data_IF_912448348502
#
_entry.id   IF_912448348502
#
_cell.length_a   1.000
_cell.length_b   1.000
_cell.length_c   1.000
_cell.angle_alpha   90.00
_cell.angle_beta   90.00
_cell.angle_gamma   90.00
#
_symmetry.space_group_name_H-M   'P 1'
#
loop_
_entity.id
_entity.type
_entity.pdbx_description
1 polymer ?
#
# COMPACT_ATOMS: atom_id res chain seq x y z
N UNK A 1 -4.14 -9.85 2.39
CA UNK A 1 -5.19 -9.20 2.08
C UNK A 1 -4.28 -7.77 2.54
N UNK A 2 -3.41 -7.74 3.51
CA UNK A 2 -2.53 -6.49 4.03
C UNK A 2 -1.87 -6.10 2.92
N UNK A 3 -1.00 -7.19 2.19
CA UNK A 3 0.04 -6.89 0.78
C UNK A 3 -0.92 -6.45 -0.12
N UNK A 4 -2.40 -6.99 -0.41
CA UNK A 4 -3.34 -5.87 -1.63
C UNK A 4 -3.40 -5.12 -1.02
N UNK A 5 -4.27 -4.23 0.05
CA UNK A 5 -4.00 -2.91 1.03
C UNK A 5 -3.01 -2.32 0.33
N UNK A 6 -1.96 -2.13 0.25
CA UNK A 6 -0.69 -1.85 0.34
C UNK A 6 -0.43 -1.56 -1.61
N UNK A 7 -0.29 -2.84 -1.95
CA UNK A 7 0.07 -3.26 -3.74
C UNK A 7 -1.19 -2.29 -4.40
N UNK A 8 -2.43 -2.41 -3.87
CA UNK A 8 -3.43 -1.51 -4.47
C UNK A 8 -3.27 0.02 -4.58
N UNK A 9 -2.59 0.77 -3.70
CA UNK A 9 -2.27 2.08 -3.76
C UNK A 9 -1.17 2.66 -4.93
N UNK A 10 -0.34 0.99 -4.59
CA UNK A 10 1.37 1.42 -5.43
C UNK A 10 1.00 1.18 -6.62
N UNK A 11 -0.50 -0.03 -7.35
CA UNK A 11 -0.78 -0.29 -8.11
C UNK A 11 -1.48 0.93 -9.07
N UNK A 12 -1.91 1.65 -8.33
CA UNK A 12 -3.52 2.72 -8.61
C UNK A 12 -2.15 4.16 -9.22
N UNK A 13 -0.92 4.55 -8.58
CA UNK A 13 -0.19 5.50 -8.40
C UNK A 13 1.06 5.18 -10.10
N UNK A 14 1.01 4.05 -9.78
CA UNK A 14 1.71 3.51 -11.09
C UNK A 14 1.37 3.57 -12.17
N UNK A 15 -0.01 3.23 -12.64
CA UNK A 15 -0.80 2.51 -13.03
C UNK A 15 -1.40 4.08 -13.98
N UNK A 16 -1.50 5.18 -13.06
CA UNK A 16 -2.21 6.31 -13.61
C UNK A 16 -0.84 7.58 -13.85
N UNK A 17 0.43 7.44 -12.91
CA UNK A 17 1.62 8.30 -13.29
C UNK A 17 2.57 8.09 -14.10
N UNK A 18 2.45 6.28 -14.08
CA UNK A 18 3.86 5.47 -14.65
C UNK A 18 5.01 6.18 -13.57
N UNK A 19 5.09 6.23 -12.28
CA UNK A 19 5.93 6.97 -11.48
C UNK A 19 6.25 5.45 -10.23
N UNK A 20 7.46 4.65 -10.52
CA UNK A 20 8.24 3.92 -9.58
C UNK A 20 8.33 4.37 -7.91
N UNK A 21 7.66 4.56 -7.27
CA UNK A 21 7.41 5.16 -5.65
C UNK A 21 7.64 4.14 -5.04
N UNK A 22 9.34 4.19 -4.79
CA UNK A 22 9.87 2.88 -3.37
C UNK A 22 9.65 3.79 -2.42
N UNK A 23 9.63 4.86 -1.92
CA UNK A 23 8.93 5.05 -0.85
C UNK A 23 7.60 4.74 -0.36
N UNK A 24 6.56 4.10 -0.77
CA UNK A 24 5.59 3.85 -0.61
C UNK A 24 5.11 3.28 0.79
N UNK A 25 6.27 2.25 0.96
CA UNK A 25 6.25 0.99 1.84
C UNK A 25 6.67 2.14 3.03
N UNK A 26 8.16 2.75 2.84
CA UNK A 26 8.18 3.73 4.37
C UNK A 26 6.67 4.72 4.71
N UNK A 27 5.76 5.06 3.64
CA UNK A 27 5.13 6.24 4.18
C UNK A 27 4.06 5.39 4.94
N UNK A 28 3.79 3.65 4.54
CA UNK A 28 3.17 2.56 5.12
C UNK A 28 3.64 2.17 6.19
N UNK A 29 5.24 2.31 6.74
CA UNK A 29 5.48 2.43 7.58
C UNK A 29 5.76 3.71 8.74
N UNK A 30 5.61 5.01 8.02
CA UNK A 30 5.76 6.11 8.80
C UNK A 30 3.80 5.74 9.24
N UNK A 31 2.29 6.10 8.49
CA UNK A 31 1.36 5.56 8.62
C UNK A 31 0.87 5.14 10.24
N UNK A 32 2.20 3.53 9.90
CA UNK A 32 1.74 2.63 11.38
C UNK A 32 2.11 3.60 12.60
N UNK A 33 3.58 4.47 12.73
CA UNK A 33 3.71 5.31 14.07
C UNK A 33 2.42 6.07 13.88
N UNK A 34 2.78 6.86 13.06
CA UNK A 34 1.21 8.19 13.41
C UNK A 34 -0.30 7.27 14.13
N UNK A 35 -0.50 6.33 13.73
CA UNK A 35 -1.85 5.52 13.74
C UNK A 35 -1.73 5.09 15.12
N UNK A 36 -0.15 4.26 15.50
CA UNK A 36 -0.05 4.05 17.01
C UNK A 36 0.04 5.02 17.75
N UNK A 37 0.52 6.50 17.78
CA UNK A 37 0.30 7.69 18.57
C UNK A 37 -0.84 8.50 18.59
N UNK A 38 -1.65 8.09 17.62
CA UNK A 38 -3.44 8.28 17.71
C UNK A 38 -3.94 7.89 18.55
N UNK A 39 -3.52 6.60 18.40
CA UNK A 39 -4.41 5.57 19.14
C UNK A 39 -3.96 5.32 20.65
N UNK A 40 -2.62 5.76 21.17
CA UNK A 40 -2.37 6.09 22.12
C UNK A 40 -2.91 7.09 22.94
N UNK A 41 -2.67 8.01 22.39
CA UNK A 41 -3.49 9.63 22.74
C UNK A 41 -5.00 9.31 23.42
N UNK A 42 -5.51 8.53 21.93
CA UNK A 42 -7.35 8.66 22.03
C UNK A 42 -7.20 7.81 23.75
N UNK A 43 -6.59 6.77 23.56
CA UNK A 43 -6.77 5.82 24.48
C UNK A 43 -6.58 6.29 25.99
N UNK A 44 -5.95 7.54 26.17
CA UNK A 44 -5.39 8.19 27.31
C UNK A 44 -6.36 9.27 27.42
N UNK A 45 -7.01 9.62 26.21
CA UNK A 45 -8.34 10.72 26.95
C UNK A 45 -9.61 9.87 27.17
N UNK A 46 -10.03 9.14 26.55
CA UNK A 46 -11.39 8.30 26.24
C UNK A 46 -11.14 6.43 27.04
N UNK A 47 -10.05 6.21 27.55
CA UNK A 47 -10.11 4.97 28.30
C UNK A 47 -9.84 4.17 27.06
N UNK A 48 -9.01 2.86 27.42
CA UNK A 48 -8.26 2.42 26.53
C UNK A 48 -9.76 0.93 25.99
N UNK A 49 -9.81 1.29 25.07
CA UNK A 49 -11.17 0.74 23.93
C UNK A 49 -10.44 0.26 22.69
N UNK A 50 -10.42 -1.33 22.71
CA UNK A 50 -10.02 -1.98 21.09
C UNK A 50 -10.95 -1.10 19.76
N UNK A 51 -11.93 -0.22 20.29
CA UNK A 51 -12.77 0.52 19.48
C UNK A 51 -11.96 2.15 18.93
N UNK A 52 -10.96 2.27 19.97
CA UNK A 52 -10.07 3.66 19.47
C UNK A 52 -9.68 3.42 18.27
N UNK A 53 -9.41 1.94 17.62
CA UNK A 53 -8.61 1.94 16.54
C UNK A 53 -9.24 2.18 15.38
N UNK A 54 -10.53 2.04 15.67
CA UNK A 54 -11.01 2.57 14.32
C UNK A 54 -10.98 4.05 13.81
N UNK A 55 -11.43 5.03 14.88
CA UNK A 55 -10.98 6.75 15.10
C UNK A 55 -9.68 6.90 14.79
N UNK A 56 -8.30 6.39 15.24
CA UNK A 56 -7.35 6.33 15.00
C UNK A 56 -6.74 6.13 13.18
N UNK A 57 -7.41 5.19 12.82
CA UNK A 57 -7.14 4.83 11.49
C UNK A 57 -7.30 5.69 10.09
N UNK A 58 -8.96 6.33 10.61
CA UNK A 58 -9.61 7.49 9.92
C UNK A 58 -8.40 8.65 10.11
N UNK A 59 -7.82 9.02 11.63
CA UNK A 59 -7.56 9.86 11.57
C UNK A 59 -6.04 10.05 10.67
N UNK A 60 -5.38 8.67 10.95
CA UNK A 60 -4.55 8.29 10.54
C UNK A 60 -4.48 8.46 8.79
N UNK A 61 -5.25 7.74 8.35
CA UNK A 61 -5.67 7.77 6.71
C UNK A 61 -5.65 9.34 6.15
N UNK A 62 -6.36 10.14 6.87
CA UNK A 62 -6.60 11.53 6.45
C UNK A 62 -5.33 12.24 6.52
N UNK A 63 -4.44 12.11 7.46
CA UNK A 63 -3.64 12.92 8.01
C UNK A 63 -2.46 12.61 6.66
N UNK A 64 -2.02 11.43 6.58
CA UNK A 64 -1.21 10.43 5.70
C UNK A 64 -1.60 11.19 4.30
N UNK A 65 -2.89 10.82 4.01
CA UNK A 65 -3.27 11.19 2.71
C UNK A 65 -2.86 12.99 1.92
N UNK A 66 -3.21 13.96 3.25
CA UNK A 66 -2.88 15.16 2.98
C UNK A 66 -1.09 15.32 3.19
N UNK A 67 -0.41 14.42 3.68
CA UNK A 67 1.12 14.08 3.69
C UNK A 67 1.43 13.41 1.94
N UNK A 68 0.46 12.48 1.81
CA UNK A 68 0.81 12.01 0.32
C UNK A 68 0.61 13.34 -0.43
N UNK A 69 -0.59 14.15 -0.58
CA UNK A 69 -0.91 15.28 -1.57
C UNK A 69 0.40 16.20 -1.35
N UNK A 70 0.64 16.28 -0.45
CA UNK A 70 2.01 17.50 0.10
C UNK A 70 3.19 17.28 -0.98
N UNK A 71 3.52 15.92 -0.59
CA UNK A 71 4.57 15.18 -1.42
C UNK A 71 4.57 15.43 -2.79
N UNK A 72 3.44 14.77 -3.10
CA UNK A 72 3.28 15.12 -4.61
C UNK A 72 3.67 15.97 -5.33
N UNK A 73 2.61 17.25 -4.52
CA UNK A 73 3.04 18.88 -5.05
C UNK A 73 4.07 19.45 -4.90
N UNK A 74 4.46 19.40 -3.83
CA UNK A 74 5.95 19.86 -3.45
C UNK A 74 7.45 19.04 -3.85
N UNK A 75 7.14 17.47 -4.16
CA UNK A 75 8.75 16.93 -4.37
C UNK A 75 8.24 16.41 -5.95
N UNK A 76 7.30 15.31 -6.11
CA UNK A 76 6.90 13.98 -7.02
C UNK A 76 6.79 15.26 -8.30
N UNK A 77 6.01 15.99 -8.36
CA UNK A 77 5.36 16.82 -9.40
C UNK A 77 6.60 17.63 -9.92
N UNK A 78 7.65 17.17 -9.26
CA UNK A 78 9.12 18.11 -10.52
C UNK A 78 9.89 17.15 -10.81
N UNK A 79 9.33 15.96 -11.21
CA UNK A 79 9.81 14.22 -11.52
C UNK A 79 9.29 13.89 -12.98
N UNK A 80 8.05 14.40 -13.10
CA UNK A 80 7.14 13.61 -14.53
C UNK A 80 8.24 13.90 -15.37
N UNK A 81 8.50 14.91 -15.74
CA UNK A 81 9.22 14.78 -16.89
C UNK A 81 10.70 14.76 -17.68
N UNK A 82 11.23 14.02 -16.09
CA UNK A 82 12.55 13.71 -15.54
C UNK A 82 12.47 11.87 -16.21
N UNK A 83 13.83 11.00 -16.24
CA UNK A 83 14.19 10.08 -16.51
C UNK A 83 13.66 9.29 -15.33
N UNK A 84 13.65 7.71 -15.60
CA UNK A 84 13.11 6.43 -14.69
C UNK A 84 14.28 6.70 -13.57
N UNK A 85 15.85 6.77 -13.60
CA UNK A 85 16.61 6.29 -12.78
C UNK A 85 16.74 7.77 -11.55
N UNK A 86 16.29 9.03 -12.18
CA UNK A 86 16.17 10.14 -11.63
C UNK A 86 14.85 10.55 -10.06
N UNK A 87 13.72 9.45 -10.99
CA UNK A 87 12.54 9.58 -10.06
C UNK A 87 12.73 8.51 -8.96
N UNK A 88 13.45 7.53 -9.49
CA UNK A 88 13.67 6.44 -8.64
C UNK A 88 14.65 6.69 -7.43
N UNK A 89 15.15 7.81 -7.64
CA UNK A 89 16.72 8.43 -6.86
C UNK A 89 15.63 9.72 -5.84
N UNK A 90 15.26 9.93 -6.65
CA UNK A 90 14.53 10.57 -5.66
C UNK A 90 13.42 10.34 -4.48
N UNK A 91 12.82 9.13 -4.50
CA UNK A 91 11.98 8.45 -4.19
C UNK A 91 12.75 7.69 -2.96
N UNK A 92 13.55 7.05 -3.14
CA UNK A 92 14.88 6.60 -2.74
C UNK A 92 14.90 7.37 -1.42
N UNK A 93 15.45 8.66 -1.70
CA UNK A 93 16.46 10.17 -0.59
C UNK A 93 14.82 9.79 0.15
N UNK A 94 14.04 10.03 0.19
CA UNK A 94 12.08 9.76 0.34
C UNK A 94 12.45 8.77 1.44
N UNK A 95 12.98 7.72 1.18
CA UNK A 95 12.96 6.24 1.82
C UNK A 95 13.80 6.94 3.50
N UNK A 96 14.96 6.98 2.83
CA UNK A 96 16.45 7.51 4.38
C UNK A 96 15.44 9.01 4.76
N UNK A 97 15.26 9.75 4.23
CA UNK A 97 14.45 10.98 4.89
C UNK A 97 13.73 10.80 6.08
N UNK A 98 12.50 9.98 5.33
CA UNK A 98 11.39 9.31 6.51
C UNK A 98 11.85 8.24 7.06
N UNK A 99 12.59 6.87 7.22
CA UNK A 99 13.01 6.41 8.02
C UNK A 99 13.80 7.15 8.96
N UNK A 100 14.84 8.25 8.94
CA UNK A 100 15.08 9.00 9.70
C UNK A 100 14.42 9.90 10.70
N UNK A 101 13.29 10.67 9.92
CA UNK A 101 12.57 11.29 10.00
C UNK A 101 11.69 9.86 11.96
N UNK A 102 11.45 8.70 11.34
CA UNK A 102 10.68 7.75 12.47
C UNK A 102 11.79 7.91 13.49
N UNK A 103 13.15 7.43 13.29
CA UNK A 103 14.05 7.14 14.32
C UNK A 103 13.91 8.39 15.12
N UNK A 104 14.05 9.95 14.80
CA UNK A 104 14.55 11.10 15.57
C UNK A 104 13.02 11.33 16.35
N UNK A 105 11.60 10.71 16.05
CA UNK A 105 10.20 11.23 16.52
C UNK A 105 9.85 9.89 17.45
N UNK A 106 10.06 8.98 17.07
CA UNK A 106 9.52 7.61 17.84
C UNK A 106 10.72 6.79 18.59
N UNK A 107 11.86 6.87 17.96
CA UNK A 107 12.93 6.30 18.28
C UNK A 107 13.08 4.44 17.64
N UNK A 108 13.78 3.92 18.27
CA UNK A 108 14.20 2.52 17.54
C UNK A 108 13.55 1.44 18.18
N UNK A 109 12.61 2.03 18.55
CA UNK A 109 11.27 0.79 19.20
C UNK A 109 10.53 0.21 18.58
N UNK A 110 10.34 -0.90 18.70
CA UNK A 110 9.26 -1.52 18.07
C UNK A 110 7.69 -1.01 18.31
N UNK A 111 6.68 -0.69 17.79
CA UNK A 111 5.27 -0.49 18.55
C UNK A 111 4.25 -0.83 17.72
N UNK A 112 3.73 -1.80 18.75
CA UNK A 112 2.48 -2.37 18.84
C UNK A 112 1.00 -1.84 19.40
N UNK A 113 0.15 -2.49 18.40
CA UNK A 113 -1.33 -2.13 19.27
C UNK A 113 -1.75 -3.33 20.21
N UNK A 114 -1.62 -3.63 21.39
CA UNK A 114 -2.54 -5.26 21.73
C UNK A 114 -4.14 -4.39 21.99
N UNK A 115 -4.99 -5.55 21.37
CA UNK A 115 -6.10 -4.94 21.56
C UNK A 115 -6.77 -6.14 22.16
N UNK A 116 -6.35 -7.14 23.37
CA UNK A 116 -6.45 -8.31 24.27
C UNK A 116 -7.39 -9.22 23.71
N UNK A 117 -7.40 -9.17 22.10
CA UNK A 117 -7.94 -10.23 21.65
C UNK A 117 -7.21 -11.65 21.82
N UNK A 118 -8.38 -12.54 22.36
CA UNK A 118 -7.52 -13.42 22.86
C UNK A 118 -7.71 -14.60 21.54
N UNK A 119 -6.78 -15.53 21.17
CA UNK A 119 -7.10 -16.32 20.52
C UNK A 119 -7.85 -17.46 20.51
N UNK A 120 -8.77 -17.52 19.22
CA UNK A 120 -9.90 -18.52 19.60
C UNK A 120 -9.23 -20.24 18.90
N UNK A 121 -9.93 -21.22 19.68
CA UNK A 121 -9.50 -22.19 18.59
C UNK A 121 -10.41 -22.79 17.78
N UNK A 122 -9.95 -23.21 16.49
CA UNK A 122 -10.34 -23.44 15.43
C UNK A 122 -10.10 -24.78 14.47
N UNK A 123 -10.81 -25.56 14.19
CA UNK A 123 -9.79 -26.72 13.73
C UNK A 123 -8.98 -27.78 14.27
N UNK A 124 -8.17 -27.15 15.94
CA UNK A 124 -7.29 -27.70 16.81
C UNK A 124 -5.76 -26.98 16.12
N UNK A 125 -6.31 -25.53 15.93
CA UNK A 125 -5.64 -24.69 15.65
C UNK A 125 -5.58 -23.62 16.04
N UNK A 126 -4.89 -22.60 17.21
CA UNK A 126 -4.93 -21.17 17.20
C UNK A 126 -5.01 -20.40 16.61
N UNK A 127 -6.02 -19.70 16.11
CA UNK A 127 -6.34 -18.16 15.30
C UNK A 127 -6.76 -17.24 16.07
N UNK A 128 -6.15 -16.22 15.42
CA UNK A 128 -6.36 -15.01 15.78
C UNK A 128 -7.55 -14.41 15.17
N UNK A 129 -8.65 -14.14 16.02
CA UNK A 129 -10.19 -13.58 15.36
C UNK A 129 -9.76 -11.99 14.35
N UNK A 130 -8.71 -11.08 14.66
CA UNK A 130 -8.42 -10.21 14.44
C UNK A 130 -8.24 -10.28 13.01
N UNK A 131 -7.40 -11.60 12.12
CA UNK A 131 -7.15 -12.29 11.03
C UNK A 131 -8.56 -11.82 9.99
N UNK A 132 -9.96 -12.01 10.66
CA UNK A 132 -11.14 -12.06 9.93
C UNK A 132 -11.44 -10.66 9.49
N UNK A 133 -11.23 -10.08 10.60
CA UNK A 133 -11.13 -8.60 10.27
C UNK A 133 -10.25 -7.96 9.50
N UNK A 134 -8.87 -8.40 9.30
CA UNK A 134 -8.11 -7.91 8.14
C UNK A 134 -8.43 -8.31 6.59
N UNK A 135 -9.29 -9.59 6.43
CA UNK A 135 -9.34 -9.89 5.61
C UNK A 135 -10.92 -9.54 4.88
N UNK A 136 -11.98 -9.26 5.97
CA UNK A 136 -13.33 -8.57 5.86
C UNK A 136 -12.65 -7.18 5.60
N UNK A 137 -11.80 -6.64 5.89
CA UNK A 137 -11.37 -5.13 5.49
C UNK A 137 -10.77 -4.61 3.78
N UNK A 138 -9.48 -5.91 3.67
CA UNK A 138 -9.62 -5.65 2.28
C UNK A 138 -10.77 -6.09 1.12
N UNK A 139 -11.56 -7.49 1.48
CA UNK A 139 -12.29 -7.30 0.54
C UNK A 139 -13.17 -6.56 0.76
N UNK A 140 -13.60 -5.55 1.67
CA UNK A 140 -14.58 -4.04 1.32
C UNK A 140 -13.66 -3.16 0.88
N UNK A 141 -12.53 -3.16 1.10
CA UNK A 141 -11.31 -2.50 0.14
C UNK A 141 -11.18 -2.69 -1.11
N UNK A 142 -11.23 -3.85 -1.84
CA UNK A 142 -11.39 -3.92 -3.04
C UNK A 142 -13.00 -3.55 -3.78
N UNK A 143 -13.64 -3.93 -3.14
CA UNK A 143 -14.82 -4.09 -3.73
C UNK A 143 -15.09 -2.22 -3.83
N UNK A 144 -14.79 -1.34 -2.52
CA UNK A 144 -15.57 -0.19 -2.53
C UNK A 144 -13.71 0.47 -3.50
N UNK A 145 -13.03 -0.01 -4.06
CA UNK A 145 -11.64 0.30 -4.56
C UNK A 145 -12.39 0.43 -6.47
N UNK A 146 -13.45 -1.20 -6.96
CA UNK A 146 -13.65 -0.73 -7.75
C UNK A 146 -14.80 -0.24 -8.37
N UNK A 147 -15.95 0.01 -6.93
CA UNK A 147 -17.01 0.79 -7.29
C UNK A 147 -16.34 2.14 -7.61
N UNK A 148 -15.34 2.77 -6.85
CA UNK A 148 -15.02 4.11 -6.54
C UNK A 148 -14.57 4.47 -7.96
N UNK A 149 -13.60 3.74 -8.60
CA UNK A 149 -12.88 3.78 -9.83
C UNK A 149 -14.22 3.37 -11.04
N UNK A 150 -14.96 2.87 -11.49
CA UNK A 150 -15.94 2.68 -12.08
C UNK A 150 -17.26 2.95 -12.65
N UNK A 151 -17.51 3.89 -10.83
CA UNK A 151 -19.11 4.29 -10.94
C UNK A 151 -18.99 5.73 -10.61
N UNK A 152 -17.71 6.04 -10.22
CA UNK A 152 -17.14 8.13 -9.73
C UNK A 152 -17.21 8.65 -11.12
N UNK A 153 -17.18 9.84 -11.05
CA UNK A 153 -16.69 10.81 -12.44
C UNK A 153 -15.06 11.00 -11.92
N UNK A 154 -14.68 11.28 -10.67
CA UNK A 154 -13.41 10.97 -10.85
C UNK A 154 -12.87 9.61 -10.87
N UNK A 155 -12.75 8.64 -10.75
CA UNK A 155 -12.62 7.57 -11.53
C UNK A 155 -12.83 7.13 -12.79
N UNK A 156 -13.72 7.88 -13.45
CA UNK A 156 -13.77 7.58 -15.39
C UNK A 156 -12.69 8.84 -15.24
N UNK A 157 -12.15 9.40 -15.03
CA UNK A 157 -11.28 10.99 -15.40
C UNK A 157 -9.95 10.14 -15.07
N UNK A 158 -9.76 9.42 -13.48
CA UNK A 158 -7.98 8.67 -13.47
C UNK A 158 -8.18 7.34 -15.17
N UNK A 159 -9.02 7.04 -14.96
CA UNK A 159 -9.17 5.82 -16.04
C UNK A 159 -8.99 6.36 -17.52
N UNK A 160 -9.81 7.46 -17.67
CA UNK A 160 -9.37 8.61 -18.95
C UNK A 160 -7.59 8.62 -19.45
N UNK A 161 -6.95 9.16 -18.24
CA UNK A 161 -5.98 9.82 -18.20
C UNK A 161 -4.99 8.45 -18.14
N UNK A 162 -5.06 7.38 -17.87
CA UNK A 162 -4.78 6.00 -17.95
C UNK A 162 -4.11 6.20 -19.92
N UNK A 163 -5.36 6.28 -20.40
CA UNK A 163 -5.41 5.99 -21.72
C UNK A 163 -4.62 7.34 -22.33
N UNK A 164 -5.13 8.50 -22.25
CA UNK A 164 -4.14 9.65 -22.81
C UNK A 164 -4.92 10.75 -22.01
N UNK A 165 -2.77 10.85 -21.19
CA UNK A 165 -3.25 12.30 -20.80
C UNK A 165 -3.34 13.77 -21.60
N UNK A 166 -2.77 13.68 -22.32
CA UNK A 166 -3.12 14.80 -23.64
C UNK A 166 -4.66 15.12 -23.86
N UNK A 167 -5.37 14.44 -24.59
CA UNK A 167 -6.99 14.20 -24.55
C UNK A 167 -7.78 14.57 -23.24
N UNK A 168 -7.21 14.58 -21.66
CA UNK A 168 -7.92 14.99 -20.43
C UNK A 168 -7.43 15.96 -20.53
N UNK A 169 -6.49 16.91 -20.79
CA UNK A 169 -5.59 18.07 -20.52
C UNK A 169 -6.88 19.01 -21.73
N UNK A 170 -6.75 18.30 -22.77
CA UNK A 170 -7.77 19.24 -23.74
C UNK A 170 -9.02 19.09 -23.41
N UNK A 171 -9.52 18.57 -22.29
CA UNK A 171 -11.11 18.67 -21.97
C UNK A 171 -10.73 19.80 -20.73
N UNK A 172 -9.56 20.46 -20.21
CA UNK A 172 -9.62 21.28 -19.46
C UNK A 172 -8.85 20.72 -18.17
N UNK A 173 -9.44 19.56 -17.54
CA UNK A 173 -8.82 18.82 -16.57
C UNK A 173 -7.33 18.72 -16.53
N UNK A 174 -7.17 19.80 -14.76
CA UNK A 174 -5.87 19.99 -14.54
C UNK A 174 -4.75 18.23 -13.99
N UNK A 175 -3.96 17.59 -15.10
CA UNK A 175 -3.57 16.40 -14.62
C UNK A 175 -2.93 16.33 -13.38
N UNK A 176 -2.08 17.51 -13.35
CA UNK A 176 -0.98 17.64 -12.23
C UNK A 176 -2.07 17.52 -10.86
N UNK A 177 -3.28 18.23 -10.63
CA UNK A 177 -4.14 17.94 -9.67
C UNK A 177 -4.63 16.54 -9.97
N UNK A 178 -5.05 15.76 -10.64
CA UNK A 178 -5.29 14.75 -10.61
C UNK A 178 -4.43 13.89 -10.02
N UNK A 179 -3.23 13.74 -10.38
CA UNK A 179 -2.45 13.25 -9.94
C UNK A 179 -2.15 13.35 -8.16
N UNK A 180 -2.23 14.27 -8.11
CA UNK A 180 -1.81 14.63 -6.94
C UNK A 180 -3.02 13.72 -5.74
N UNK A 181 -4.01 13.73 -6.17
CA UNK A 181 -5.22 13.10 -5.64
C UNK A 181 -4.70 11.62 -5.67
N UNK A 182 -4.81 11.38 -6.59
CA UNK A 182 -4.25 9.79 -6.39
C UNK A 182 -3.20 9.40 -5.88
N UNK A 183 -1.65 10.23 -5.75
CA UNK A 183 -0.98 10.12 -5.20
C UNK A 183 -1.81 9.81 -3.70
N UNK A 184 -2.22 10.75 -3.14
CA UNK A 184 -3.20 11.02 -2.07
C UNK A 184 -3.76 9.91 -1.64
N UNK A 185 -4.64 9.10 -2.63
CA UNK A 185 -5.33 8.19 -2.05
C UNK A 185 -4.84 7.06 -2.30
N UNK A 186 -3.69 6.60 -2.60
CA UNK A 186 -2.28 5.18 -2.41
C UNK A 186 -2.03 5.68 -1.29
N UNK A 187 -1.05 6.88 -0.97
CA UNK A 187 -0.57 7.07 0.68
C UNK A 187 -1.75 6.59 1.61
N UNK A 188 -3.31 7.19 1.45
CA UNK A 188 -3.92 6.95 2.27
C UNK A 188 -4.67 5.01 2.45
N UNK A 189 -4.46 4.32 0.95
CA UNK A 189 -4.30 2.97 1.25
C UNK A 189 -3.32 2.37 1.76
N UNK A 190 -2.07 3.12 2.38
CA UNK A 190 -0.86 2.48 2.38
C UNK A 190 -1.39 2.83 4.13
N UNK A 191 -2.00 4.04 4.39
CA UNK A 191 -2.39 4.62 6.16
C UNK A 191 -3.29 3.28 6.86
N UNK A 192 -3.87 2.92 5.91
CA UNK A 192 -5.08 1.91 6.07
C UNK A 192 -4.94 0.48 6.14
N UNK A 193 -3.61 0.03 4.91
CA UNK A 193 -2.96 -1.55 5.34
C UNK A 193 -2.34 -1.39 6.79
N UNK A 194 -1.43 -0.25 6.84
CA UNK A 194 -0.51 0.19 8.20
C UNK A 194 -1.31 -0.12 9.66
N UNK A 195 -2.16 0.65 9.53
CA UNK A 195 -3.41 0.86 10.99
C UNK A 195 -4.24 -0.79 11.22
N UNK A 196 -4.42 -1.04 9.63
CA UNK A 196 -5.12 -2.76 10.07
C UNK A 196 -4.04 -3.53 10.52
N UNK A 197 -2.32 -3.47 9.89
CA UNK A 197 -1.48 -4.36 10.48
C UNK A 197 -0.88 -4.37 11.33
N UNK A 198 -0.69 -3.20 12.36
CA UNK A 198 -0.31 -2.77 13.68
C UNK A 198 -1.08 -3.61 14.64
N UNK A 199 -2.27 -4.22 15.02
CA UNK A 199 -2.68 -5.44 16.10
C UNK A 199 -1.97 -6.74 16.11
N UNK A 200 -1.93 -6.75 14.54
CA UNK A 200 -1.41 -7.85 14.50
C UNK A 200 0.11 -8.43 14.53
N UNK A 201 0.91 -7.76 13.87
CA UNK A 201 2.49 -7.33 14.59
C UNK A 201 3.01 -6.29 14.72
N UNK A 202 4.20 -6.27 15.23
CA UNK A 202 4.93 -5.16 15.99
C UNK A 202 5.59 -4.64 14.53
N UNK A 203 5.37 -3.17 14.69
CA UNK A 203 6.00 -2.40 13.33
C UNK A 203 7.72 -1.97 13.90
N UNK A 204 8.23 -2.38 13.27
CA UNK A 204 10.00 -2.07 13.82
C UNK A 204 10.75 -1.39 12.21
N UNK A 205 11.55 -0.68 12.51
CA UNK A 205 12.39 0.04 11.49
C UNK A 205 13.43 -0.73 10.75
N UNK A 206 12.95 -0.84 8.87
CA UNK A 206 13.72 -1.90 8.11
C UNK A 206 12.82 -2.71 7.44
N UNK A 207 11.27 -2.52 8.19
CA UNK A 207 10.56 -3.91 7.41
C UNK A 207 9.85 -3.08 5.84
N UNK A 208 10.23 -1.87 6.12
CA UNK A 208 9.49 -1.07 4.46
C UNK A 208 10.29 -1.68 3.41
N UNK A 209 11.78 -2.19 3.86
CA UNK A 209 12.46 -2.55 2.30
C UNK A 209 12.04 -4.02 2.46
N UNK A 210 11.66 -4.85 2.93
CA UNK A 210 11.13 -6.43 2.85
C UNK A 210 9.45 -6.24 2.27
N UNK A 211 8.44 -5.41 2.48
CA UNK A 211 7.48 -5.10 2.26
C UNK A 211 7.37 -4.70 0.71
N UNK A 212 8.08 -3.74 0.41
CA UNK A 212 8.22 -2.51 -0.78
C UNK A 212 8.62 -3.56 -1.65
N UNK A 213 9.60 -4.80 -1.79
CA UNK A 213 9.63 -5.76 -2.48
C UNK A 213 8.61 -6.81 -2.87
N UNK A 214 7.74 -7.11 -1.52
CA UNK A 214 6.83 -8.02 -2.13
C UNK A 214 5.58 -7.15 -2.96
N UNK A 215 5.64 -5.63 -2.53
CA UNK A 215 4.34 -4.83 -3.01
C UNK A 215 4.82 -5.03 -4.39
N UNK A 216 6.21 -4.63 -4.97
CA UNK A 216 6.22 -4.80 -6.32
C UNK A 216 5.78 -5.88 -6.68
N UNK A 217 6.42 -6.76 -6.40
CA UNK A 217 6.41 -8.12 -7.24
C UNK A 217 4.79 -8.61 -7.28
N UNK A 218 3.37 -8.21 -6.41
CA UNK A 218 2.55 -8.41 -6.35
C UNK A 218 1.91 -7.49 -7.87
N UNK A 219 2.38 -6.11 -8.05
CA UNK A 219 1.71 -5.15 -8.66
C UNK A 219 2.34 -6.12 -10.50
N UNK A 220 3.58 -5.85 -10.42
CA UNK A 220 3.97 -6.70 -11.35
C UNK A 220 3.53 -8.27 -11.69
N UNK A 221 3.45 -9.06 -10.66
CA UNK A 221 2.88 -10.17 -11.65
C UNK A 221 1.27 -9.96 -11.69
N UNK A 222 0.77 -9.02 -11.11
CA UNK A 222 -1.03 -8.50 -11.25
C UNK A 222 -0.94 -8.22 -12.39
N UNK A 223 -0.19 -7.44 -12.78
CA UNK A 223 0.09 -6.16 -14.30
C UNK A 223 -0.61 -4.96 -13.85
N UNK A 224 0.75 -3.95 -13.89
CA UNK A 224 0.86 -2.60 -13.67
C UNK A 224 -0.75 -1.91 -13.82
N UNK A 225 -1.13 -1.30 -12.97
CA UNK A 225 -2.70 -0.65 -13.11
C UNK A 225 -3.29 -1.15 -13.24
N UNK A 226 -3.65 -2.83 -13.35
CA UNK A 226 -4.73 -3.65 -12.92
C UNK A 226 -5.33 -3.68 -11.43
N UNK A 227 -6.21 -3.21 -11.07
CA UNK A 227 -6.79 -3.53 -9.58
C UNK A 227 -7.25 -5.23 -9.18
N UNK A 228 -7.85 -5.77 -10.41
CA UNK A 228 -8.13 -7.23 -10.04
C UNK A 228 -6.86 -7.62 -10.18
N UNK A 229 -5.87 -7.27 -11.12
CA UNK A 229 -4.42 -8.62 -11.14
C UNK A 229 -3.79 -8.29 -10.18
N UNK A 230 -3.81 -6.80 -8.99
CA UNK A 230 -3.27 -6.68 -7.84
C UNK A 230 -3.98 -7.75 -6.92
N UNK A 231 -5.46 -7.60 -6.60
CA UNK A 231 -6.08 -8.47 -6.18
C UNK A 231 -5.92 -10.06 -5.83
N UNK A 232 -5.70 -10.50 -6.92
CA UNK A 232 -5.62 -12.14 -7.50
C UNK A 232 -3.81 -12.32 -7.27
N UNK A 233 -3.05 -11.43 -7.45
CA UNK A 233 -1.50 -11.21 -7.29
C UNK A 233 -1.05 -11.23 -5.87
N UNK A 234 -1.49 -10.07 -5.23
CA UNK A 234 -1.66 -10.74 -3.57
C UNK A 234 -2.33 -12.26 -2.98
N UNK A 235 -2.98 -12.52 -3.15
CA UNK A 235 -3.67 -13.60 -2.82
C UNK A 235 -2.51 -14.83 -2.80
N UNK A 236 -2.31 -14.97 -4.53
CA UNK A 236 -1.37 -15.83 -4.69
C UNK A 236 0.24 -15.56 -3.76
N UNK A 237 0.45 -14.50 -4.09
CA UNK A 237 2.04 -13.80 -3.44
C UNK A 237 1.38 -14.52 -1.69
N UNK A 238 0.52 -14.02 -1.36
CA UNK A 238 0.28 -14.12 0.17
C UNK A 238 0.29 -15.51 0.54
N UNK A 239 -0.39 -16.46 0.01
CA UNK A 239 -0.38 -17.56 0.45
C UNK A 239 0.76 -18.22 -0.34
N UNK A 240 1.90 -17.87 -1.12
CA UNK A 240 2.99 -18.91 -1.41
C UNK A 240 3.82 -18.29 -0.21
N UNK A 241 3.79 -17.17 -0.06
CA UNK A 241 4.88 -16.81 0.90
C UNK A 241 4.79 -17.50 2.91
N UNK A 242 3.26 -17.28 2.76
CA UNK A 242 2.85 -18.34 3.73
C UNK A 242 3.19 -19.51 4.31
N UNK A 243 3.28 -20.69 2.99
CA UNK A 243 3.64 -21.76 2.89
C UNK A 243 5.20 -21.51 2.68
N UNK A 244 5.67 -20.96 2.69
CA UNK A 244 7.09 -20.94 2.21
C UNK A 244 7.72 -20.67 3.63
N UNK A 245 7.33 -19.62 4.34
CA UNK A 245 7.76 -19.28 5.80
C UNK A 245 7.94 -20.78 6.80
N UNK A 246 6.55 -22.06 6.27
CA UNK A 246 6.35 -23.01 7.17
C UNK A 246 6.86 -24.09 6.81
N UNK A 247 7.68 -24.10 5.66
CA UNK A 247 8.77 -24.71 4.83
C UNK A 247 9.81 -24.66 4.92
N UNK A 248 10.33 -23.53 4.51
CA UNK A 248 11.69 -22.88 4.21
C UNK A 248 11.64 -21.40 4.38
N UNK A 249 11.61 -20.88 6.01
CA UNK A 249 11.78 -19.69 6.32
C UNK A 249 12.54 -18.73 5.49
N UNK A 250 13.88 -18.71 5.68
CA UNK A 250 14.91 -18.39 5.19
C UNK A 250 14.86 -17.92 3.71
N UNK A 251 14.23 -18.95 2.79
CA UNK A 251 13.85 -19.02 1.39
C UNK A 251 12.19 -18.35 0.88
N UNK A 252 11.80 -17.94 2.05
CA UNK A 252 10.07 -17.10 1.79
C UNK A 252 10.47 -16.20 1.24
N UNK A 253 11.34 -15.59 0.95
CA UNK A 253 11.68 -14.07 -0.13
C UNK A 253 11.46 -14.64 -1.63
N UNK A 254 12.65 -15.64 -1.59
CA UNK A 254 13.48 -16.21 -2.65
C UNK A 254 12.09 -17.00 -3.75
N UNK A 255 10.76 -17.57 -2.97
CA UNK A 255 9.41 -18.24 -3.68
C UNK A 255 8.90 -16.95 -4.60
N UNK A 256 8.72 -15.87 -3.64
CA UNK A 256 8.00 -14.56 -4.39
C UNK A 256 8.59 -14.74 -6.34
N UNK A 257 10.05 -14.09 -5.35
CA UNK A 257 10.91 -14.16 -6.94
C UNK A 257 10.80 -15.49 -7.72
N UNK A 258 10.64 -16.34 -7.48
CA UNK A 258 10.30 -17.51 -8.35
C UNK A 258 9.12 -17.43 -9.18
N UNK A 259 8.24 -17.11 -8.75
CA UNK A 259 6.69 -16.89 -9.10
C UNK A 259 6.51 -15.61 -9.48
N UNK A 260 7.16 -14.64 -9.68
CA UNK A 260 7.16 -13.29 -10.39
C UNK A 260 8.35 -14.01 -11.65
N UNK A 261 9.18 -14.50 -11.99
CA UNK A 261 10.04 -15.12 -12.49
C UNK A 261 8.94 -15.57 -13.75
N UNK A 262 8.23 -16.72 -13.24
CA UNK A 262 7.22 -17.67 -13.62
C UNK A 262 6.54 -16.99 -14.67
N UNK A 263 5.95 -16.09 -13.84
CA UNK A 263 4.78 -15.13 -14.35
C UNK A 263 5.09 -14.53 -15.50
N UNK A 264 6.30 -14.00 -15.38
CA UNK A 264 6.98 -12.77 -16.22
C UNK A 264 7.40 -13.88 -17.53
N UNK A 265 7.80 -14.90 -17.33
CA UNK A 265 7.92 -15.71 -18.49
C UNK A 265 7.04 -15.94 -19.16
N UNK A 266 5.74 -16.32 -18.72
CA UNK A 266 4.56 -16.83 -19.01
C UNK A 266 3.32 -15.42 -19.85
N UNK A 267 3.58 -15.15 -18.90
CA UNK A 267 2.91 -12.94 -19.23
C UNK A 267 3.85 -11.96 -19.36
N UNK A 268 4.55 -11.65 -19.74
CA UNK A 268 5.38 -10.67 -19.67
C UNK A 268 4.60 -8.64 -19.32
N UNK A 269 3.61 -9.18 -19.72
CA UNK A 269 2.52 -7.71 -18.97
C UNK A 269 1.97 -7.88 -17.11
N UNK A 270 2.17 -9.50 -16.92
CA UNK A 270 1.92 -9.70 -16.05
C UNK A 270 0.27 -10.86 -16.26
N UNK A 271 -0.66 -10.55 -15.33
CA UNK A 271 -1.94 -11.73 -15.46
C UNK A 271 -2.90 -11.19 -15.87
N UNK A 272 -2.98 -9.64 -15.86
CA UNK A 272 -4.49 -9.13 -16.23
C UNK A 272 -3.99 -7.38 -16.31
N UNK A 273 -2.43 -7.08 -17.39
CA UNK A 273 -1.87 -6.45 -18.01
C UNK A 273 -2.32 -6.32 -18.93
N UNK A 274 -2.27 -4.93 -19.76
CA UNK A 274 -2.99 -4.87 -21.23
C UNK A 274 -1.71 -5.12 -22.08
N UNK A 275 -1.17 -5.49 -23.30
CA UNK A 275 -0.12 -4.91 -24.06
C UNK A 275 0.06 -3.74 -23.99
N UNK A 276 1.21 -2.74 -24.13
CA UNK A 276 1.19 -1.38 -24.17
C UNK A 276 1.47 -1.47 -25.84
N UNK A 277 0.52 -0.81 -26.51
CA UNK A 277 0.55 -0.95 -27.82
C UNK A 277 1.59 0.27 -28.20
N UNK A 278 2.38 -0.07 -28.57
CA UNK A 278 3.45 0.90 -29.45
C UNK A 278 3.07 1.50 -30.38
#
# INVERSE_FOLDING_TARGET
MVLFLLSAGLSLIFGVMNILNFAHATLWLLSGYVTFSIFTFLSQQFGASPWMLLPAIVCAVALMSLVGFALERFLIRHTYERELPEQLLLTFALVLILGDVIKLVWGLENRRINLGVQPMEMLDTLVNPYQFVIIGTGVAVAAGLWYFLHRTRFGKIVRAAVYSRSMVSALGIPIPMIYAMVFALGVGLAALASGVFLPLLPMSLGMDLDIIVQCFAVVVIGGFGSMLGTFVASIIVGVVYSFSILFWPDGALAMIFLILIAVLIWRPWGLFGTELRS
#
